data_IF_793903291305
#
_entry.id   IF_793903291305
#
_cell.length_a   1.000
_cell.length_b   1.000
_cell.length_c   1.000
_cell.angle_alpha   90.00
_cell.angle_beta   90.00
_cell.angle_gamma   90.00
#
_symmetry.space_group_name_H-M   'P 1'
#
loop_
_entity.id
_entity.type
_entity.pdbx_description
1 polymer ?
#
# COMPACT_ATOMS: atom_id res chain seq x y z
N UNK A 1 -38.05 11.27 -33.55
CA UNK A 1 -36.33 11.25 -32.94
C UNK A 1 -35.94 11.18 -31.86
N UNK A 2 -35.98 10.22 -31.06
CA UNK A 2 -35.51 10.01 -29.93
C UNK A 2 -33.55 10.41 -29.58
N UNK A 3 -33.43 11.26 -29.00
CA UNK A 3 -32.21 12.08 -28.90
C UNK A 3 -31.28 11.17 -28.45
N UNK A 4 -30.72 10.08 -28.25
CA UNK A 4 -29.88 9.00 -27.78
C UNK A 4 -28.55 9.78 -27.12
N UNK A 5 -28.37 10.58 -26.10
CA UNK A 5 -26.83 11.63 -25.95
C UNK A 5 -26.81 10.12 -24.62
N UNK A 6 -25.66 9.58 -24.89
CA UNK A 6 -25.15 8.65 -23.69
C UNK A 6 -24.74 9.61 -22.42
N UNK A 7 -25.26 9.10 -21.32
CA UNK A 7 -24.95 9.89 -19.98
C UNK A 7 -23.43 10.31 -20.05
N UNK A 8 -22.82 11.52 -19.88
CA UNK A 8 -22.18 12.09 -19.41
C UNK A 8 -21.81 11.46 -18.04
N UNK A 9 -20.53 11.06 -17.84
CA UNK A 9 -19.98 10.29 -16.66
C UNK A 9 -19.61 11.47 -15.73
N UNK A 10 -19.65 11.10 -14.44
CA UNK A 10 -19.75 11.91 -13.01
C UNK A 10 -18.04 12.11 -13.01
N UNK A 11 -17.49 13.16 -12.65
CA UNK A 11 -16.30 13.24 -12.35
C UNK A 11 -15.77 12.55 -11.41
N UNK A 12 -16.04 11.75 -10.29
CA UNK A 12 -16.20 10.46 -10.08
C UNK A 12 -15.81 9.03 -10.81
N UNK A 13 -16.99 8.69 -11.57
CA UNK A 13 -16.83 8.32 -13.42
C UNK A 13 -15.54 8.19 -14.28
N UNK A 14 -15.35 10.06 -14.47
CA UNK A 14 -13.96 9.96 -15.04
C UNK A 14 -12.54 10.13 -14.44
N UNK A 15 -12.58 10.06 -13.06
CA UNK A 15 -11.27 9.69 -12.22
C UNK A 15 -11.20 8.11 -12.45
N UNK A 16 -11.96 7.54 -11.90
CA UNK A 16 -12.33 6.12 -12.48
C UNK A 16 -11.68 5.86 -13.79
N UNK A 17 -12.37 6.18 -15.21
CA UNK A 17 -11.57 6.09 -16.13
C UNK A 17 -10.18 6.39 -16.43
N UNK A 18 -9.60 7.70 -16.01
CA UNK A 18 -8.36 7.53 -16.12
C UNK A 18 -7.79 7.46 -15.02
N UNK A 19 -7.90 6.12 -14.41
CA UNK A 19 -6.87 5.26 -13.36
C UNK A 19 -7.11 3.75 -13.94
N UNK A 20 -8.01 3.64 -14.55
CA UNK A 20 -7.88 2.05 -15.34
C UNK A 20 -7.51 2.50 -16.97
N UNK A 21 -7.32 3.46 -17.52
CA UNK A 21 -7.05 3.53 -18.91
C UNK A 21 -5.08 3.21 -19.02
N UNK A 22 -4.22 3.78 -17.92
CA UNK A 22 -3.03 3.44 -18.06
C UNK A 22 -2.29 2.02 -18.13
N UNK A 23 -2.35 1.27 -19.65
CA UNK A 23 -1.07 0.33 -19.78
C UNK A 23 -1.11 -0.77 -18.50
N UNK A 24 -2.02 -1.68 -19.06
CA UNK A 24 -2.18 -3.09 -18.17
C UNK A 24 -1.38 -3.86 -19.10
N UNK A 25 0.21 -3.66 -19.47
CA UNK A 25 1.30 -4.31 -20.00
C UNK A 25 3.40 -4.44 -18.94
N UNK A 26 2.74 -3.37 -17.64
CA UNK A 26 3.66 -2.98 -17.00
C UNK A 26 3.46 -4.20 -16.43
N UNK A 27 4.46 -4.80 -16.66
CA UNK A 27 5.02 -6.14 -15.45
C UNK A 27 5.35 -5.38 -13.85
N UNK A 28 4.82 -5.81 -13.01
CA UNK A 28 4.80 -5.30 -12.28
C UNK A 28 6.14 -5.67 -11.59
N UNK A 29 6.76 -5.01 -10.79
CA UNK A 29 7.53 -5.07 -9.62
C UNK A 29 8.09 -6.05 -8.65
N UNK A 30 7.37 -7.08 -9.15
CA UNK A 30 6.76 -7.99 -7.57
C UNK A 30 8.01 -8.43 -6.91
N UNK A 31 7.94 -8.06 -5.54
CA UNK A 31 8.75 -8.66 -4.74
C UNK A 31 8.10 -10.67 -4.99
N UNK A 32 9.33 -11.31 -4.84
CA UNK A 32 9.07 -12.94 -5.34
C UNK A 32 7.83 -13.97 -5.15
N UNK A 33 7.36 -13.23 -6.08
CA UNK A 33 5.79 -13.67 -5.97
C UNK A 33 5.77 -15.17 -6.52
N UNK A 34 6.31 -16.17 -6.86
CA UNK A 34 5.61 -17.09 -7.43
C UNK A 34 6.83 -18.28 -6.64
N UNK A 35 7.52 -17.97 -5.45
CA UNK A 35 7.82 -19.37 -4.40
C UNK A 35 7.03 -19.53 -3.19
N UNK A 36 6.92 -20.52 -2.90
CA UNK A 36 5.96 -21.29 -1.73
C UNK A 36 6.91 -20.42 -0.05
N UNK A 37 7.64 -20.59 -0.31
CA UNK A 37 8.61 -19.29 0.82
C UNK A 37 8.18 -18.17 0.72
N UNK A 38 7.66 -17.44 -0.50
CA UNK A 38 7.47 -16.10 -0.43
C UNK A 38 5.98 -15.98 0.37
N UNK A 39 4.99 -17.11 0.08
CA UNK A 39 3.91 -17.64 0.52
C UNK A 39 3.79 -17.46 1.43
N UNK A 40 4.59 -18.41 2.12
CA UNK A 40 4.83 -18.88 3.60
C UNK A 40 5.39 -17.46 4.79
N UNK A 41 6.37 -16.96 3.85
CA UNK A 41 6.68 -15.13 4.93
C UNK A 41 5.64 -14.26 4.94
N UNK A 42 4.89 -14.20 3.63
CA UNK A 42 3.86 -13.27 3.68
C UNK A 42 2.36 -14.17 4.95
N UNK A 43 1.94 -15.49 4.79
CA UNK A 43 1.08 -15.82 5.49
C UNK A 43 1.66 -15.64 7.47
N UNK A 44 3.30 -15.63 7.66
CA UNK A 44 3.51 -15.33 8.73
C UNK A 44 3.17 -13.98 9.01
N UNK A 45 3.71 -13.21 8.05
CA UNK A 45 3.27 -11.85 8.29
C UNK A 45 1.93 -11.23 8.93
N UNK A 46 0.87 -12.13 7.93
CA UNK A 46 -0.13 -12.26 8.44
C UNK A 46 -0.79 -12.74 9.92
N UNK A 47 0.09 -13.81 10.40
CA UNK A 47 -0.01 -14.64 11.44
C UNK A 47 0.37 -13.07 12.00
N UNK A 48 1.79 -12.86 12.71
CA UNK A 48 1.99 -12.13 13.60
C UNK A 48 1.20 -10.49 13.88
N UNK A 49 0.89 -9.79 12.85
CA UNK A 49 0.06 -9.09 12.30
C UNK A 49 -1.43 -9.05 13.18
N UNK A 50 -1.69 -10.21 13.23
CA UNK A 50 -2.85 -10.75 13.42
C UNK A 50 -2.35 -11.04 14.98
N UNK A 51 -1.73 -11.51 15.64
CA UNK A 51 -1.26 -11.99 16.91
C UNK A 51 -0.75 -10.01 17.67
N UNK A 52 -0.18 -9.82 17.45
CA UNK A 52 -0.15 -8.06 17.59
C UNK A 52 -1.40 -7.58 17.94
N UNK A 53 -2.49 -7.37 17.29
CA UNK A 53 -3.64 -6.64 17.49
C UNK A 53 -4.63 -7.42 18.41
N UNK A 54 -4.43 -8.79 18.70
CA UNK A 54 -5.24 -9.55 19.58
C UNK A 54 -4.54 -9.39 21.17
N UNK A 55 -3.08 -9.11 20.96
CA UNK A 55 -2.13 -8.90 22.50
C UNK A 55 -2.58 -7.51 23.02
N UNK A 56 -2.38 -6.36 22.06
CA UNK A 56 -2.88 -5.13 22.51
C UNK A 56 -4.39 -4.74 23.06
N UNK A 57 -5.45 -5.71 22.31
CA UNK A 57 -6.53 -6.31 22.53
C UNK A 57 -6.35 -6.35 23.99
N UNK A 58 -6.28 -7.94 24.27
CA UNK A 58 -5.91 -8.44 25.76
C UNK A 58 -5.67 -7.41 26.37
N UNK A 59 -3.99 -6.87 26.41
CA UNK A 59 -3.82 -6.02 27.33
C UNK A 59 -4.99 -4.89 27.51
N UNK A 60 -5.70 -3.98 27.20
CA UNK A 60 -6.88 -3.54 27.45
C UNK A 60 -7.69 -4.52 28.33
N UNK A 61 -8.13 -5.59 28.02
CA UNK A 61 -9.04 -6.12 28.38
C UNK A 61 -8.41 -6.38 30.29
N UNK A 62 -7.29 -6.80 30.31
CA UNK A 62 -6.54 -6.90 31.42
C UNK A 62 -6.15 -5.88 32.36
N UNK A 63 -5.95 -4.76 32.22
CA UNK A 63 -6.40 -3.54 32.47
C UNK A 63 -7.57 -3.28 33.00
N UNK A 64 -8.31 -3.34 32.28
CA UNK A 64 -9.89 -3.03 32.75
C UNK A 64 -10.47 -4.43 34.11
N UNK A 65 -9.71 -5.49 34.04
CA UNK A 65 -10.33 -6.52 35.15
C UNK A 65 -8.76 -6.09 36.41
N UNK A 66 -8.49 -5.02 36.20
CA UNK A 66 -7.47 -4.79 37.13
C UNK A 66 -6.01 -5.09 37.22
N UNK A 67 -5.64 -5.92 36.12
CA UNK A 67 -4.43 -7.26 36.26
C UNK A 67 -3.02 -6.23 35.02
N UNK A 68 -2.56 -5.24 36.06
CA UNK A 68 -1.27 -4.21 35.05
C UNK A 68 -0.26 -5.07 35.12
N UNK A 69 0.02 -6.37 35.40
CA UNK A 69 1.19 -6.94 35.00
C UNK A 69 0.98 -8.10 34.09
N UNK A 70 -0.10 -8.65 33.60
CA UNK A 70 -0.99 -9.09 32.52
C UNK A 70 -0.33 -8.15 31.36
N UNK A 71 -1.19 -6.92 31.46
CA UNK A 71 -1.69 -5.77 30.43
C UNK A 71 -0.30 -6.03 29.76
N UNK A 72 0.78 -5.27 31.01
CA UNK A 72 2.38 -4.84 30.57
C UNK A 72 2.96 -5.93 29.46
N UNK A 73 2.71 -7.44 30.25
CA UNK A 73 3.32 -8.68 30.11
C UNK A 73 2.68 -8.49 27.70
N UNK A 74 1.62 -8.36 27.96
CA UNK A 74 0.26 -8.51 26.84
C UNK A 74 1.06 -7.29 25.48
N UNK A 75 1.37 -6.24 25.92
CA UNK A 75 2.23 -5.17 25.42
C UNK A 75 3.49 -5.24 25.07
N UNK A 76 4.61 -6.08 25.74
CA UNK A 76 5.77 -6.31 25.26
C UNK A 76 5.65 -7.41 24.30
N UNK A 77 5.11 -8.47 24.19
CA UNK A 77 4.60 -9.43 23.35
C UNK A 77 4.11 -8.88 22.15
N UNK A 78 3.02 -8.31 21.99
CA UNK A 78 2.81 -7.82 20.88
C UNK A 78 4.08 -6.55 20.17
N UNK A 79 4.46 -6.12 21.06
CA UNK A 79 5.89 -4.98 20.09
C UNK A 79 6.90 -6.47 19.93
N UNK A 80 6.89 -7.58 20.60
CA UNK A 80 7.88 -8.64 19.96
C UNK A 80 6.95 -8.93 18.51
N UNK A 81 6.08 -9.29 18.27
CA UNK A 81 4.89 -9.37 16.95
C UNK A 81 5.33 -8.57 15.91
N UNK A 82 5.61 -7.54 16.45
CA UNK A 82 6.14 -6.57 15.49
C UNK A 82 7.20 -6.70 14.77
N UNK A 83 8.14 -7.13 15.54
CA UNK A 83 9.75 -7.40 15.43
C UNK A 83 9.73 -8.79 14.39
N UNK A 84 8.90 -9.77 14.62
CA UNK A 84 8.73 -11.07 13.86
C UNK A 84 7.83 -10.19 12.47
N UNK A 85 7.15 -9.54 12.52
CA UNK A 85 5.96 -9.11 11.54
C UNK A 85 7.03 -8.43 10.12
N UNK A 86 7.89 -7.30 10.72
CA UNK A 86 9.12 -6.46 10.42
C UNK A 86 9.97 -7.22 9.30
N UNK A 87 10.68 -8.91 10.28
CA UNK A 87 11.49 -9.18 9.59
C UNK A 87 11.60 -10.07 8.95
N UNK A 88 10.25 -10.78 8.67
CA UNK A 88 9.55 -11.76 7.52
C UNK A 88 8.96 -10.59 6.25
N UNK A 89 8.84 -8.90 6.63
CA UNK A 89 8.91 -7.96 5.31
C UNK A 89 10.33 -8.13 5.08
N UNK A 90 11.12 -7.87 6.30
CA UNK A 90 12.46 -7.41 5.43
C UNK A 90 13.17 -8.81 4.93
N UNK A 91 12.69 -9.78 4.59
CA UNK A 91 12.75 -10.95 3.67
C UNK A 91 12.20 -10.66 1.99
N UNK A 92 11.36 -10.20 2.45
CA UNK A 92 9.99 -10.24 0.91
C UNK A 92 10.14 -8.87 0.55
N UNK A 93 10.93 -7.86 1.34
CA UNK A 93 11.06 -6.39 0.50
C UNK A 93 12.29 -5.63 1.41
N UNK A 94 13.82 -6.42 0.89
CA UNK A 94 15.14 -5.84 1.28
C UNK A 94 14.77 -4.78 1.58
N UNK A 95 15.10 -3.87 2.57
CA UNK A 95 15.08 -2.09 2.72
C UNK A 95 16.26 -1.35 2.11
N UNK A 96 17.25 -2.47 1.33
CA UNK A 96 18.32 -2.21 0.64
C UNK A 96 18.28 -1.97 -0.56
N UNK A 97 16.65 -2.53 -0.92
CA UNK A 97 15.83 -2.43 -2.70
C UNK A 97 14.96 -1.39 -2.72
N UNK A 98 14.62 -0.54 -1.50
CA UNK A 98 13.47 0.39 -1.29
C UNK A 98 13.99 1.94 -1.44
N UNK A 99 12.95 2.13 -2.25
CA UNK A 99 13.04 3.68 -2.03
C UNK A 99 11.61 4.47 -1.72
N UNK A 100 11.79 5.53 -1.15
CA UNK A 100 10.37 6.31 -1.21
C UNK A 100 9.45 6.22 -1.61
N UNK A 101 10.29 6.28 -3.55
CA UNK A 101 9.00 6.36 -5.08
C UNK A 101 8.56 4.51 -4.78
N UNK A 102 9.30 3.65 -4.37
CA UNK A 102 8.98 2.46 -4.68
C UNK A 102 8.10 1.75 -3.49
N UNK A 103 8.33 2.57 -2.25
CA UNK A 103 7.38 1.70 -0.98
C UNK A 103 5.83 2.72 -1.37
N UNK A 104 5.89 3.63 -2.14
CA UNK A 104 4.98 4.75 -1.76
C UNK A 104 4.00 3.87 -3.44
N UNK A 105 4.88 3.20 -3.92
CA UNK A 105 3.96 2.95 -5.60
C UNK A 105 3.61 1.46 -4.96
N UNK A 106 4.02 0.25 -4.33
CA UNK A 106 3.53 -0.29 -3.23
C UNK A 106 2.54 -0.40 -2.52
N UNK A 107 2.22 1.01 -1.62
CA UNK A 107 1.26 1.22 -0.91
C UNK A 107 0.63 1.37 -1.64
N UNK A 108 0.20 2.14 -3.18
CA UNK A 108 -0.63 2.69 -3.94
C UNK A 108 -1.18 1.49 -4.24
N UNK A 109 -0.33 0.21 -4.79
CA UNK A 109 -0.52 -1.31 -5.07
C UNK A 109 -1.71 -2.02 -4.02
N UNK A 110 -1.27 -1.72 -3.12
CA UNK A 110 -2.23 -2.78 -1.92
C UNK A 110 -3.70 -1.85 -2.09
N UNK A 111 -3.47 -0.66 -1.89
CA UNK A 111 -4.85 0.30 -1.31
C UNK A 111 -6.02 0.13 -2.88
N UNK A 112 -5.32 -0.07 -3.75
CA UNK A 112 -5.90 -0.24 -5.48
C UNK A 112 -6.86 -1.96 -5.16
N UNK A 113 -6.12 -2.93 -4.66
CA UNK A 113 -5.93 -3.89 -4.75
C UNK A 113 -7.58 -4.27 -4.21
N UNK A 114 -7.31 -3.53 -2.84
CA UNK A 114 -8.20 -3.57 -1.37
C UNK A 114 -9.48 -2.82 -2.21
N UNK A 115 -9.45 -1.93 -2.66
CA UNK A 115 -10.59 -1.04 -3.83
C UNK A 115 -11.44 -1.79 -4.57
N UNK A 116 -10.31 -2.32 -5.42
CA UNK A 116 -11.12 -2.87 -6.90
C UNK A 116 -11.45 -4.81 -7.20
N UNK A 117 -10.67 -4.64 -5.87
CA UNK A 117 -10.82 -6.48 -5.97
C UNK A 117 -11.24 -6.54 -4.26
N UNK A 118 -10.60 -6.80 -3.83
CA UNK A 118 -10.63 -7.75 -1.99
C UNK A 118 -12.12 -7.29 -1.39
N UNK A 119 -12.39 -5.91 -1.50
CA UNK A 119 -13.34 -5.33 -0.97
C UNK A 119 -14.95 -5.97 -1.67
N UNK A 120 -14.90 -5.61 -2.95
CA UNK A 120 -15.82 -5.94 -4.08
C UNK A 120 -16.35 -7.20 -3.92
N UNK A 121 -15.60 -7.88 -3.48
CA UNK A 121 -15.57 -9.79 -4.15
C UNK A 121 -16.11 -9.69 -2.30
N UNK A 122 -15.47 -9.40 -0.71
CA UNK A 122 -16.46 -9.67 0.41
C UNK A 122 -17.69 -9.20 0.25
N UNK A 123 -18.08 -8.13 -0.90
CA UNK A 123 -19.17 -7.31 -0.40
C UNK A 123 -20.24 -8.48 -1.45
N UNK A 124 -19.72 -8.98 -1.84
CA UNK A 124 -20.15 -9.66 -2.92
C UNK A 124 -21.02 -11.13 -1.97
N UNK A 125 -19.88 -11.76 -1.50
CA UNK A 125 -20.01 -12.63 -0.87
C UNK A 125 -21.51 -12.54 0.37
N UNK A 126 -20.60 -11.10 1.17
CA UNK A 126 -21.68 -10.84 2.53
C UNK A 126 -23.34 -10.56 2.02
N UNK A 127 -23.60 -9.98 0.58
CA UNK A 127 -24.40 -9.62 0.20
C UNK A 127 -25.56 -11.40 -0.44
N UNK A 128 -24.87 -12.10 -0.54
CA UNK A 128 -24.78 -13.74 -0.59
C UNK A 128 -25.39 -14.27 0.93
N UNK A 129 -25.15 -13.77 1.66
CA UNK A 129 -25.65 -14.09 3.34
C UNK A 129 -26.12 -13.68 3.99
N UNK A 130 -26.72 -11.86 3.20
CA UNK A 130 -27.86 -11.53 3.60
C UNK A 130 -26.82 -10.44 5.12
N UNK A 131 -26.10 -10.22 4.92
CA UNK A 131 -25.50 -9.49 5.87
C UNK A 131 -25.03 -8.03 5.70
N UNK A 132 -25.97 -7.27 6.00
CA UNK A 132 -26.26 -5.38 5.70
C UNK A 132 -25.29 -4.89 6.21
N UNK A 133 -24.89 -5.04 7.41
CA UNK A 133 -23.87 -4.37 7.99
C UNK A 133 -22.73 -4.73 7.79
N UNK A 134 -22.22 -5.77 7.00
CA UNK A 134 -20.98 -6.48 6.30
C UNK A 134 -20.71 -5.48 5.37
N UNK A 135 -21.77 -5.41 4.32
CA UNK A 135 -22.10 -4.97 3.03
C UNK A 135 -21.43 -3.43 3.01
N UNK A 136 -22.37 -2.89 3.98
CA UNK A 136 -22.00 -1.32 4.55
C UNK A 136 -20.33 -0.70 4.76
N UNK A 137 -19.89 -1.71 5.64
CA UNK A 137 -18.81 -1.75 6.18
C UNK A 137 -17.66 -1.73 4.45
N UNK A 138 -17.32 -3.14 3.90
CA UNK A 138 -16.52 -3.06 3.10
C UNK A 138 -17.17 -2.28 1.39
N UNK A 139 -18.41 -1.50 1.13
CA UNK A 139 -18.27 -0.46 0.17
C UNK A 139 -17.65 1.10 1.43
N UNK A 140 -17.74 1.02 2.47
CA UNK A 140 -17.19 2.20 2.82
C UNK A 140 -15.84 2.05 2.77
N UNK A 141 -15.02 0.96 3.04
CA UNK A 141 -13.22 0.51 3.42
C UNK A 141 -12.62 0.39 1.53
N UNK A 142 -13.60 0.04 1.15
CA UNK A 142 -13.22 0.07 -0.51
C UNK A 142 -13.30 1.44 -1.18
N UNK A 143 -14.23 2.69 -0.77
CA UNK A 143 -14.19 4.18 -1.07
C UNK A 143 -12.83 4.45 -0.59
N UNK A 144 -12.21 4.28 0.54
CA UNK A 144 -11.49 4.50 2.15
C UNK A 144 -10.09 4.51 1.34
N UNK A 145 -9.96 3.11 0.83
CA UNK A 145 -8.87 2.60 0.14
C UNK A 145 -9.06 3.17 -1.81
N UNK A 146 -9.65 3.90 -1.87
CA UNK A 146 -9.63 4.08 -3.43
C UNK A 146 -8.96 5.95 -2.75
N UNK A 147 -9.13 6.46 -2.10
CA UNK A 147 -8.69 7.79 -1.56
C UNK A 147 -7.24 7.57 -1.10
N UNK A 148 -7.01 6.79 -0.28
CA UNK A 148 -5.83 6.36 -0.06
C UNK A 148 -4.76 5.99 -0.89
N UNK A 149 -4.90 5.58 -2.26
CA UNK A 149 -4.28 5.08 -3.43
C UNK A 149 -4.07 6.44 -4.27
N UNK A 150 -5.13 7.17 -4.38
CA UNK A 150 -4.50 8.11 -5.00
C UNK A 150 -3.85 9.31 -4.08
N UNK A 151 -3.68 9.19 -2.72
CA UNK A 151 -2.78 9.75 -2.44
C UNK A 151 -1.47 9.53 -2.25
N UNK A 152 -1.33 8.43 -2.55
CA UNK A 152 0.19 7.69 -2.07
C UNK A 152 0.57 7.52 -4.14
N UNK A 153 0.06 7.47 -4.79
CA UNK A 153 -0.15 7.69 -6.25
C UNK A 153 0.65 9.04 -6.64
N UNK A 154 -0.19 10.25 -6.30
CA UNK A 154 0.14 11.70 -6.15
C UNK A 154 1.69 11.70 -5.46
N UNK A 155 1.46 11.67 -4.41
CA UNK A 155 2.75 10.80 -3.67
C UNK A 155 4.32 10.65 -4.64
N UNK A 156 3.79 9.48 -4.94
CA UNK A 156 5.23 8.61 -6.06
C UNK A 156 5.73 9.28 -6.94
N UNK A 157 4.58 9.91 -7.98
CA UNK A 157 4.48 10.47 -9.24
C UNK A 157 5.72 12.03 -8.36
N UNK A 158 4.85 13.22 -7.68
CA UNK A 158 5.56 14.23 -7.30
C UNK A 158 7.69 13.43 -6.53
N UNK A 159 7.68 12.53 -6.13
CA UNK A 159 9.14 12.40 -5.22
C UNK A 159 10.19 11.88 -7.01
N UNK A 160 9.18 10.91 -7.83
CA UNK A 160 9.94 10.61 -8.91
C UNK A 160 10.36 11.88 -9.95
N UNK A 161 9.37 13.08 -9.58
CA UNK A 161 9.91 13.98 -10.58
C UNK A 161 10.67 15.15 -10.03
N UNK A 162 10.88 15.05 -8.70
CA UNK A 162 12.28 15.63 -7.84
C UNK A 162 13.67 15.17 -8.44
N UNK A 163 13.52 13.91 -8.52
CA UNK A 163 14.68 12.70 -8.35
C UNK A 163 15.01 12.97 -9.80
N UNK A 164 14.09 13.33 -10.87
CA UNK A 164 14.78 13.84 -12.06
C UNK A 164 15.08 15.09 -12.51
N UNK A 165 14.76 15.76 -11.78
CA UNK A 165 15.42 17.18 -11.72
C UNK A 165 16.44 17.57 -11.01
N UNK A 166 16.52 16.48 -9.84
CA UNK A 166 18.08 16.68 -9.04
C UNK A 166 18.64 16.22 -9.77
N UNK A 167 18.43 14.90 -10.39
CA UNK A 167 19.87 14.22 -11.55
C UNK A 167 20.08 15.05 -12.81
N UNK A 168 19.03 16.07 -13.53
CA UNK A 168 19.47 17.22 -14.29
C UNK A 168 20.57 18.40 -13.79
N UNK A 169 20.04 18.06 -12.89
CA UNK A 169 20.81 19.58 -12.34
C UNK A 169 22.39 18.92 -11.67
N UNK A 170 22.85 17.75 -11.03
CA UNK A 170 23.93 17.37 -11.05
C UNK A 170 24.71 16.96 -12.39
N UNK A 171 23.91 16.15 -13.79
CA UNK A 171 24.08 16.32 -15.05
C UNK A 171 25.02 17.57 -15.63
N UNK A 172 24.00 18.30 -14.72
CA UNK A 172 24.58 19.69 -15.66
C UNK A 172 26.13 20.20 -14.91
N UNK A 173 25.76 20.23 -13.76
CA UNK A 173 26.97 20.26 -12.95
C UNK A 173 28.54 19.37 -13.12
N UNK A 174 28.41 18.50 -13.41
CA UNK A 174 29.45 17.27 -14.31
C UNK A 174 29.73 17.97 -15.36
N UNK A 175 28.98 18.27 -16.31
CA UNK A 175 29.48 19.39 -17.68
C UNK A 175 29.56 20.54 -18.19
N UNK A 176 29.39 21.34 -17.11
CA UNK A 176 30.44 22.61 -16.26
C UNK A 176 31.67 21.99 -15.95
N UNK A 177 31.87 20.92 -14.83
CA UNK A 177 33.17 21.55 -14.40
C UNK A 177 34.22 20.53 -14.98
N UNK A 178 33.31 19.29 -16.26
CA UNK A 178 34.44 18.86 -17.26
C UNK A 178 34.51 19.68 -18.23
N UNK A 179 34.24 21.08 -19.03
CA UNK A 179 34.34 21.93 -19.70
C UNK A 179 35.47 23.22 -18.91
N UNK A 180 35.31 23.23 -17.56
CA UNK A 180 36.39 24.49 -16.80
C UNK A 180 37.98 23.46 -16.43
N UNK A 181 37.77 22.13 -16.55
CA UNK A 181 38.99 21.17 -16.80
C UNK A 181 39.42 21.13 -18.02
N UNK A 182 38.95 21.06 -19.66
CA UNK A 182 38.97 20.36 -20.36
C UNK A 182 40.01 22.01 -21.08
N UNK A 183 39.04 23.05 -20.50
CA UNK A 183 40.19 24.70 -20.73
C UNK A 183 41.46 25.27 -19.77
N UNK A 184 41.79 23.81 -18.87
CA UNK A 184 43.04 24.32 -18.37
C UNK A 184 44.02 23.27 -18.82
N UNK A 185 43.85 22.23 -19.62
CA UNK A 185 44.92 21.50 -20.41
C UNK A 185 45.48 22.32 -21.93
#
# INVERSE_FOLDING_TARGET
MTNNQAPQLTDSEATLAELTSADATAKSGAAPADTKTAANLMAAFGGESMANRKYLYFAKIARKLGNEEVAKLFEETANHETAHAFAHLELIYPSAEMTVEKVLALAAEGEMYESVTMYPNFEREAVEEGNAAAVAEFQEQAKESLEHAGIFQKAAKRFGALKRVEAFHAARYQAALDKLTAAKV
#
